data_IF_859335494372
#
_entry.id   IF_859335494372
#
_cell.length_a   1.000
_cell.length_b   1.000
_cell.length_c   1.000
_cell.angle_alpha   90.00
_cell.angle_beta   90.00
_cell.angle_gamma   90.00
#
_symmetry.space_group_name_H-M   'P 1'
#
loop_
_entity.id
_entity.type
_entity.pdbx_description
1 polymer ?
#
# COMPACT_ATOMS: atom_id res chain seq x y z
N UNK A 1 -34.73 -14.58 -25.82
CA UNK A 1 -33.60 -12.76 -25.94
C UNK A 1 -32.06 -13.53 -26.02
N UNK A 2 -31.76 -13.28 -26.29
CA UNK A 2 -30.18 -13.13 -26.95
C UNK A 2 -29.33 -11.76 -26.20
N UNK A 3 -28.20 -11.73 -25.84
CA UNK A 3 -27.15 -11.14 -25.15
C UNK A 3 -25.78 -11.10 -25.75
N UNK A 4 -25.05 -10.31 -25.70
CA UNK A 4 -23.70 -10.28 -26.74
C UNK A 4 -22.97 -9.58 -25.57
N UNK A 5 -22.18 -10.61 -25.64
CA UNK A 5 -21.03 -9.76 -24.45
C UNK A 5 -19.12 -10.36 -25.12
N UNK A 6 -18.53 -9.15 -25.81
CA UNK A 6 -17.37 -9.71 -26.34
C UNK A 6 -17.53 -10.31 -27.67
N UNK A 7 -18.70 -10.05 -28.15
CA UNK A 7 -19.39 -10.62 -29.17
C UNK A 7 -19.56 -12.04 -29.40
N UNK A 8 -19.59 -12.55 -28.32
CA UNK A 8 -19.92 -13.95 -27.71
C UNK A 8 -21.77 -13.82 -27.61
N UNK A 9 -22.59 -14.38 -28.36
CA UNK A 9 -23.69 -14.62 -28.07
C UNK A 9 -24.28 -15.45 -26.63
N UNK A 10 -25.35 -15.32 -25.43
CA UNK A 10 -25.68 -15.81 -24.86
C UNK A 10 -27.10 -15.70 -25.03
N UNK A 11 -27.57 -16.89 -24.54
CA UNK A 11 -29.41 -16.55 -24.52
C UNK A 11 -29.93 -16.84 -23.22
N UNK A 12 -31.28 -16.36 -23.50
CA UNK A 12 -31.70 -16.48 -21.89
C UNK A 12 -33.77 -16.41 -22.19
N UNK A 13 -34.06 -16.59 -21.21
CA UNK A 13 -35.77 -16.25 -21.16
C UNK A 13 -35.97 -15.05 -20.90
N UNK A 14 -37.17 -14.31 -21.53
CA UNK A 14 -37.96 -13.21 -20.23
C UNK A 14 -38.79 -14.01 -19.93
N UNK A 15 -39.16 -13.48 -18.51
CA UNK A 15 -40.61 -14.06 -17.55
C UNK A 15 -40.50 -12.77 -16.47
N UNK A 16 -42.06 -12.68 -16.60
CA UNK A 16 -42.77 -11.49 -15.61
C UNK A 16 -42.12 -10.38 -16.28
N UNK A 17 -42.20 -9.21 -17.24
CA UNK A 17 -41.11 -8.85 -18.13
C UNK A 17 -39.97 -8.44 -16.83
N UNK A 18 -39.01 -9.33 -16.73
CA UNK A 18 -37.71 -9.60 -16.44
C UNK A 18 -37.06 -10.65 -16.73
N UNK A 19 -35.63 -10.54 -16.94
CA UNK A 19 -34.72 -11.57 -17.66
C UNK A 19 -33.34 -11.54 -16.43
N UNK A 20 -32.86 -12.65 -16.69
CA UNK A 20 -31.56 -12.92 -16.17
C UNK A 20 -30.71 -13.62 -17.03
N UNK A 21 -29.31 -13.29 -17.17
CA UNK A 21 -28.62 -14.23 -17.54
C UNK A 21 -27.46 -14.44 -16.68
N UNK A 22 -27.42 -15.97 -16.58
CA UNK A 22 -25.69 -16.33 -16.11
C UNK A 22 -24.54 -16.68 -16.84
N UNK A 23 -23.65 -15.75 -16.61
CA UNK A 23 -22.12 -15.95 -17.32
C UNK A 23 -21.23 -16.32 -16.74
N UNK A 24 -20.81 -17.62 -17.32
CA UNK A 24 -19.57 -18.18 -16.84
C UNK A 24 -18.64 -17.62 -16.40
N UNK A 25 -17.68 -17.81 -15.32
CA UNK A 25 -16.82 -17.34 -14.59
C UNK A 25 -15.66 -17.44 -16.25
N UNK A 26 -15.40 -18.28 -16.80
CA UNK A 26 -14.52 -18.10 -17.86
C UNK A 26 -14.70 -17.29 -19.22
N UNK A 27 -16.08 -16.97 -19.02
CA UNK A 27 -16.40 -15.67 -20.22
C UNK A 27 -15.66 -14.62 -19.75
N UNK A 28 -16.23 -14.44 -18.26
CA UNK A 28 -15.65 -13.23 -17.66
C UNK A 28 -14.54 -12.86 -17.54
N UNK A 29 -13.46 -13.89 -17.28
CA UNK A 29 -11.85 -13.94 -17.09
C UNK A 29 -11.19 -13.96 -18.70
N UNK A 30 -12.39 -13.80 -19.75
CA UNK A 30 -11.92 -14.06 -21.01
C UNK A 30 -11.85 -12.67 -22.03
N UNK A 31 -12.52 -11.94 -20.90
CA UNK A 31 -12.99 -10.09 -21.43
C UNK A 31 -11.51 -9.27 -21.44
N UNK A 32 -11.36 -8.47 -22.31
CA UNK A 32 -9.95 -7.51 -22.43
C UNK A 32 -10.62 -6.82 -21.68
N UNK A 33 -9.53 -5.81 -21.31
CA UNK A 33 -9.10 -5.16 -20.52
C UNK A 33 -9.85 -3.64 -21.57
N UNK A 34 -10.19 -2.42 -20.55
CA UNK A 34 -10.77 -1.36 -20.95
C UNK A 34 -12.26 -1.50 -20.68
N UNK A 35 -13.29 -0.82 -22.16
CA UNK A 35 -14.91 -0.42 -22.06
C UNK A 35 -15.16 -1.99 -22.98
N UNK A 36 -15.90 -2.16 -22.51
CA UNK A 36 -17.06 -3.70 -22.87
C UNK A 36 -18.27 -3.25 -23.36
N UNK A 37 -18.19 -3.42 -24.45
CA UNK A 37 -20.22 -3.19 -24.56
C UNK A 37 -20.84 -4.30 -24.56
N UNK A 38 -22.35 -4.54 -23.68
CA UNK A 38 -23.13 -5.63 -23.52
C UNK A 38 -24.22 -4.71 -24.01
N UNK A 39 -24.71 -6.09 -25.11
CA UNK A 39 -25.60 -5.91 -26.03
C UNK A 39 -27.32 -7.24 -26.02
N UNK A 40 -27.87 -6.72 -26.13
CA UNK A 40 -29.67 -7.37 -25.84
C UNK A 40 -30.67 -7.03 -26.39
N UNK A 41 -30.91 -8.40 -27.21
CA UNK A 41 -32.09 -8.22 -28.34
C UNK A 41 -33.28 -9.12 -27.70
N UNK A 42 -34.35 -8.98 -28.60
CA UNK A 42 -35.41 -9.60 -28.18
C UNK A 42 -36.07 -9.70 -29.28
N UNK A 43 -37.69 -10.50 -29.39
CA UNK A 43 -38.60 -9.82 -30.29
C UNK A 43 -39.50 -11.01 -29.55
N UNK A 44 -40.93 -10.32 -29.95
CA UNK A 44 -42.34 -10.87 -29.29
C UNK A 44 -42.39 -12.08 -30.50
N UNK A 45 -43.43 -12.90 -29.55
CA UNK A 45 -43.92 -14.25 -30.13
C UNK A 45 -44.43 -14.14 -31.82
N UNK A 46 -44.73 -13.29 -32.42
CA UNK A 46 -44.85 -12.80 -33.77
C UNK A 46 -43.93 -12.21 -34.49
N UNK A 47 -42.32 -12.25 -33.91
CA UNK A 47 -41.53 -11.93 -34.83
C UNK A 47 -41.02 -10.46 -34.90
N UNK A 48 -42.05 -9.51 -33.84
CA UNK A 48 -41.39 -8.28 -34.35
C UNK A 48 -40.10 -8.22 -33.12
N UNK A 49 -38.89 -7.61 -33.79
CA UNK A 49 -38.04 -7.25 -32.74
C UNK A 49 -38.10 -5.94 -32.34
N UNK A 50 -37.78 -5.87 -30.88
CA UNK A 50 -37.33 -4.50 -30.25
C UNK A 50 -36.07 -3.77 -30.61
N UNK A 51 -35.78 -2.52 -30.38
CA UNK A 51 -35.02 -1.92 -30.20
C UNK A 51 -34.29 -2.47 -29.55
N UNK A 52 -32.65 -2.75 -30.22
CA UNK A 52 -31.27 -3.38 -29.29
C UNK A 52 -31.11 -2.23 -27.94
N UNK A 53 -30.70 -2.82 -26.74
CA UNK A 53 -30.72 -2.09 -25.76
C UNK A 53 -29.28 -2.48 -25.64
N UNK A 54 -28.57 -1.18 -25.12
CA UNK A 54 -26.53 -1.21 -24.73
C UNK A 54 -26.30 -0.79 -23.71
N UNK A 55 -25.27 -1.50 -22.98
CA UNK A 55 -24.75 -0.99 -22.01
C UNK A 55 -23.44 -1.57 -21.78
N UNK A 56 -22.48 -0.15 -21.57
CA UNK A 56 -20.81 -0.38 -21.42
C UNK A 56 -20.60 -0.86 -19.71
N UNK A 57 -19.77 -1.61 -19.90
CA UNK A 57 -18.56 -1.39 -18.61
C UNK A 57 -17.55 -1.82 -18.93
N UNK A 58 -16.59 -1.03 -17.52
CA UNK A 58 -15.23 -1.09 -17.83
C UNK A 58 -14.62 -2.49 -17.24
N UNK A 59 -13.62 -2.89 -18.03
CA UNK A 59 -12.79 -4.27 -17.44
C UNK A 59 -11.64 -3.62 -17.02
N UNK A 60 -11.54 -3.92 -15.73
CA UNK A 60 -10.00 -3.04 -15.11
C UNK A 60 -9.09 -4.13 -14.30
N UNK A 61 -8.58 -5.56 -14.68
CA UNK A 61 -8.02 -6.90 -13.83
C UNK A 61 -6.14 -5.88 -13.72
N UNK A 62 -5.71 -4.99 -14.31
CA UNK A 62 -4.18 -4.48 -13.96
C UNK A 62 -4.24 -4.20 -12.68
N UNK A 63 -3.11 -5.09 -12.05
CA UNK A 63 -2.73 -4.95 -10.77
C UNK A 63 -1.76 -3.45 -10.55
N UNK A 64 -2.25 -3.09 -9.67
CA UNK A 64 -1.22 -1.64 -9.04
C UNK A 64 0.04 -2.15 -8.55
N UNK A 65 1.11 -1.36 -8.23
CA UNK A 65 2.05 -1.21 -7.41
C UNK A 65 2.43 0.13 -6.64
N UNK A 66 3.09 -0.69 -5.78
CA UNK A 66 3.47 0.32 -4.37
C UNK A 66 4.90 0.23 -3.68
N UNK A 67 5.51 1.32 -3.65
CA UNK A 67 7.15 1.20 -3.38
C UNK A 67 7.06 2.19 -2.60
N UNK A 68 7.98 2.05 -0.77
CA UNK A 68 8.29 2.97 0.05
C UNK A 68 9.98 3.64 -0.76
N UNK A 69 10.39 4.47 -0.36
CA UNK A 69 11.52 5.59 -1.18
C UNK A 69 12.38 4.84 0.56
N UNK A 70 13.78 4.47 0.15
CA UNK A 70 14.57 4.24 1.35
C UNK A 70 15.72 5.17 0.75
N UNK A 71 16.69 5.14 2.17
CA UNK A 71 16.59 5.36 3.43
C UNK A 71 15.26 6.05 3.83
N UNK A 72 14.95 5.22 5.26
CA UNK A 72 13.77 6.17 6.01
C UNK A 72 14.80 7.04 6.76
N UNK A 73 14.55 8.21 7.49
CA UNK A 73 15.67 9.36 8.31
C UNK A 73 16.43 9.57 7.82
N UNK A 74 17.10 8.93 6.82
CA UNK A 74 18.47 9.11 5.82
C UNK A 74 19.32 7.66 5.95
N UNK A 75 19.34 6.63 7.12
CA UNK A 75 19.88 5.62 7.40
C UNK A 75 18.96 4.48 7.92
N UNK A 76 17.65 4.57 7.61
CA UNK A 76 17.12 3.69 8.35
C UNK A 76 17.06 3.21 9.83
N UNK A 77 17.55 3.96 10.65
CA UNK A 77 17.63 4.31 11.97
C UNK A 77 17.08 5.72 12.65
N UNK A 78 15.96 5.44 13.66
CA UNK A 78 15.53 6.57 14.22
C UNK A 78 16.53 6.44 15.96
N UNK A 79 16.98 7.88 15.86
CA UNK A 79 17.73 8.23 16.97
C UNK A 79 17.51 9.07 17.70
N UNK A 80 17.92 9.13 18.96
CA UNK A 80 17.04 9.83 19.95
C UNK A 80 16.71 11.39 19.40
N UNK A 81 17.47 12.22 18.58
CA UNK A 81 17.21 13.49 17.83
C UNK A 81 16.67 13.33 17.13
N UNK A 82 16.28 12.47 16.30
CA UNK A 82 15.03 12.69 15.02
C UNK A 82 13.88 11.35 15.48
N UNK A 83 14.20 11.16 16.88
CA UNK A 83 13.08 10.67 17.46
C UNK A 83 11.61 11.50 18.02
N UNK A 84 12.21 12.96 17.91
CA UNK A 84 11.46 14.26 19.14
C UNK A 84 10.82 15.11 17.15
N UNK A 85 11.80 14.55 16.21
CA UNK A 85 11.08 15.15 15.02
C UNK A 85 9.30 14.31 14.06
N UNK A 86 8.91 15.21 13.54
CA UNK A 86 8.02 14.00 12.17
C UNK A 86 8.74 13.48 11.65
N UNK A 87 8.19 12.31 11.51
CA UNK A 87 8.83 11.26 10.25
C UNK A 87 7.91 11.80 9.06
N UNK A 88 9.24 11.66 7.80
CA UNK A 88 8.64 11.50 6.76
C UNK A 88 8.54 10.14 5.75
N UNK A 89 7.32 9.41 5.66
CA UNK A 89 7.79 8.52 4.65
C UNK A 89 7.14 8.80 2.90
N UNK A 90 8.09 8.08 2.27
CA UNK A 90 7.65 8.60 1.57
C UNK A 90 7.78 7.18 0.34
N UNK A 91 7.47 7.26 -1.09
CA UNK A 91 7.42 6.19 -1.91
C UNK A 91 6.71 6.26 -3.53
N UNK A 92 6.67 5.53 -4.27
CA UNK A 92 6.40 5.48 -5.65
C UNK A 92 4.60 4.55 -6.09
N UNK A 93 4.01 4.95 -6.98
CA UNK A 93 2.96 3.78 -7.14
C UNK A 93 3.26 3.88 -8.88
N UNK A 94 2.93 2.50 -9.33
CA UNK A 94 3.03 2.28 -10.87
C UNK A 94 1.14 2.16 -10.79
N UNK A 95 0.42 2.91 -11.69
CA UNK A 95 -1.02 2.25 -12.62
C UNK A 95 -2.03 2.48 -10.91
N UNK A 96 -1.67 3.37 -10.38
CA UNK A 96 -2.72 4.24 -9.66
C UNK A 96 -2.98 5.60 -9.29
N UNK A 97 -4.30 5.61 -10.09
CA UNK A 97 -4.91 6.92 -10.05
C UNK A 97 -4.78 8.25 -9.22
N UNK A 98 -4.13 9.27 -9.59
CA UNK A 98 -4.10 10.22 -8.49
C UNK A 98 -5.54 10.50 -7.65
N UNK A 99 -5.21 10.65 -6.27
CA UNK A 99 -6.16 11.06 -5.52
C UNK A 99 -6.43 9.73 -4.81
N UNK A 100 -6.38 8.15 -5.02
CA UNK A 100 -5.75 6.78 -4.19
C UNK A 100 -5.72 6.82 -2.83
N UNK A 101 -6.24 6.00 -2.09
CA UNK A 101 -5.72 6.97 -0.84
C UNK A 101 -4.37 5.24 -0.33
N UNK A 102 -3.21 5.87 0.08
CA UNK A 102 -2.02 5.15 0.61
C UNK A 102 -2.14 5.03 2.15
N UNK A 103 -2.42 3.60 2.41
CA UNK A 103 -2.12 3.68 4.04
C UNK A 103 -1.29 2.91 4.63
N UNK A 104 -0.86 3.72 5.56
CA UNK A 104 1.33 3.63 5.84
C UNK A 104 0.86 2.85 7.33
N UNK A 105 1.11 1.54 7.87
CA UNK A 105 1.25 0.91 9.26
C UNK A 105 2.46 1.13 9.80
N UNK A 106 2.95 1.53 11.09
CA UNK A 106 3.66 1.48 11.69
C UNK A 106 3.19 1.13 13.15
N UNK A 107 3.84 0.18 13.99
CA UNK A 107 3.93 0.15 15.35
C UNK A 107 2.17 -0.21 15.29
N UNK A 108 1.53 -1.34 14.58
CA UNK A 108 0.10 -1.16 14.39
C UNK A 108 -0.89 -0.11 14.22
N UNK A 109 -0.21 1.32 13.67
CA UNK A 109 -1.00 2.54 14.05
C UNK A 109 -1.18 2.50 12.31
N UNK A 110 -2.08 3.48 11.60
CA UNK A 110 -2.55 3.50 10.72
C UNK A 110 -2.70 4.88 10.67
N UNK A 111 -1.87 5.25 9.08
CA UNK A 111 -1.99 6.99 8.84
C UNK A 111 -2.08 6.66 7.14
N UNK A 112 -2.67 8.17 7.05
CA UNK A 112 -2.59 7.72 5.54
C UNK A 112 -2.63 9.35 5.11
N UNK A 113 -2.55 8.99 3.35
CA UNK A 113 -1.93 10.17 2.51
C UNK A 113 -2.57 9.61 1.19
N UNK A 114 -2.73 10.61 -0.04
CA UNK A 114 -3.13 9.95 -0.78
C UNK A 114 -1.85 10.29 -2.34
N UNK A 115 -2.09 9.48 -3.49
CA UNK A 115 -1.23 9.22 -4.69
C UNK A 115 -1.34 10.82 -5.14
N UNK A 116 0.09 11.47 -5.77
CA UNK A 116 -0.61 12.45 -6.51
C UNK A 116 1.55 12.08 -7.35
N UNK A 117 0.61 12.18 -9.09
CA UNK A 117 1.72 12.33 -9.91
C UNK A 117 2.86 10.70 -9.75
N UNK A 118 2.22 10.13 -9.17
CA UNK A 118 2.88 8.71 -9.30
C UNK A 118 3.48 8.47 -7.83
N UNK A 119 3.98 9.52 -7.56
CA UNK A 119 4.34 9.00 -5.94
C UNK A 119 3.00 9.70 -4.82
N UNK A 120 3.91 9.29 -3.55
CA UNK A 120 3.24 9.55 -2.39
C UNK A 120 4.15 10.20 -1.11
N UNK A 121 3.60 10.64 -0.35
CA UNK A 121 4.17 11.79 0.60
C UNK A 121 3.64 11.53 1.91
N UNK A 122 3.94 10.52 3.54
CA UNK A 122 3.01 10.70 4.64
C UNK A 122 3.68 11.57 5.18
N UNK A 123 3.77 12.19 6.21
CA UNK A 123 4.35 13.34 7.45
C UNK A 123 3.51 12.00 8.73
N UNK A 124 4.52 11.18 9.83
CA UNK A 124 4.12 10.54 10.81
C UNK A 124 4.42 11.80 12.03
N UNK A 125 3.49 12.23 12.77
CA UNK A 125 3.77 13.31 13.75
C UNK A 125 4.76 12.68 14.85
N UNK A 126 5.79 13.58 15.31
CA UNK A 126 6.82 13.85 16.11
C UNK A 126 6.27 12.54 17.47
N UNK A 127 5.04 13.29 18.10
CA UNK A 127 5.09 12.54 19.06
C UNK A 127 3.96 11.07 19.35
N UNK A 128 4.01 10.54 17.67
CA UNK A 128 3.48 9.00 17.30
C UNK A 128 5.39 8.82 16.82
N UNK A 129 6.33 8.83 16.31
CA UNK A 129 7.65 8.40 16.35
C UNK A 129 8.42 8.84 17.58
N UNK A 130 8.47 9.67 18.79
CA UNK A 130 8.69 9.76 20.28
C UNK A 130 7.81 7.88 20.94
N UNK A 131 6.84 7.62 20.59
CA UNK A 131 5.88 6.01 21.06
C UNK A 131 6.47 5.47 20.19
N UNK A 132 7.36 5.14 19.25
CA UNK A 132 7.82 3.92 18.89
C UNK A 132 9.00 3.28 19.97
N UNK A 133 8.25 1.86 20.22
CA UNK A 133 9.32 1.12 20.57
C UNK A 133 10.79 0.77 20.09
N UNK A 134 11.77 0.84 20.93
CA UNK A 134 13.76 0.59 20.84
C UNK A 134 13.15 -0.84 19.60
N UNK A 135 14.25 -0.89 19.09
CA UNK A 135 14.54 -1.77 18.11
C UNK A 135 14.07 -1.69 16.99
N UNK A 136 13.55 -2.88 16.65
CA UNK A 136 13.21 -3.12 14.83
C UNK A 136 11.67 -2.75 14.39
N UNK A 137 11.20 -1.70 13.56
CA UNK A 137 9.70 -1.59 13.58
C UNK A 137 9.37 -1.72 12.01
N UNK A 138 8.40 -2.54 11.60
CA UNK A 138 8.20 -2.43 10.47
C UNK A 138 7.16 -1.94 9.94
N UNK A 139 7.65 -1.32 8.75
CA UNK A 139 6.27 -0.43 8.16
C UNK A 139 5.88 -0.32 7.14
N UNK A 140 4.59 -0.64 6.62
CA UNK A 140 3.88 -1.45 5.48
C UNK A 140 2.76 0.04 4.92
N UNK A 141 2.94 -0.55 3.52
CA UNK A 141 1.97 0.45 2.86
C UNK A 141 0.93 0.08 2.16
N UNK A 142 0.22 -0.34 1.26
CA UNK A 142 -0.99 -0.20 0.95
C UNK A 142 -1.77 0.77 0.34
N UNK A 143 -1.75 0.29 -1.01
CA UNK A 143 -2.94 1.19 -1.93
C UNK A 143 -3.79 0.00 -2.79
N UNK A 144 -4.96 0.57 -3.65
CA UNK A 144 -5.46 0.22 -4.67
C UNK A 144 -5.46 1.11 -5.75
N UNK A 145 -6.16 0.67 -7.10
CA UNK A 145 -6.42 1.71 -8.23
C UNK A 145 -8.02 1.68 -7.74
N UNK A 146 -8.24 2.99 -8.77
CA UNK A 146 -9.89 3.21 -8.88
C UNK A 146 -10.70 1.99 -8.89
N UNK A 147 -10.27 1.31 -9.62
CA UNK A 147 -11.69 -0.40 -9.69
C UNK A 147 -11.45 -1.05 -8.84
N UNK A 148 -10.32 -0.89 -7.80
CA UNK A 148 -10.58 -1.51 -6.49
C UNK A 148 -9.64 -2.82 -6.69
N UNK A 149 -8.56 -3.07 -7.28
CA UNK A 149 -7.36 -3.82 -7.31
C UNK A 149 -6.55 -3.02 -6.90
N UNK A 150 -6.17 -4.46 -5.64
CA UNK A 150 -4.86 -4.05 -4.79
C UNK A 150 -3.84 -4.16 -4.92
N UNK A 151 -2.28 -3.37 -4.66
CA UNK A 151 -1.35 -3.20 -5.23
C UNK A 151 -0.65 -4.57 -3.83
N UNK A 152 0.22 -5.51 -4.69
CA UNK A 152 0.98 -6.33 -3.11
C UNK A 152 1.73 -5.15 -2.29
N UNK A 153 1.60 -5.56 -0.80
CA UNK A 153 2.06 -4.37 0.00
C UNK A 153 3.50 -4.33 -0.12
N UNK A 154 3.63 -3.42 0.14
CA UNK A 154 5.19 -2.81 0.22
C UNK A 154 5.60 -2.56 1.79
N UNK A 155 6.44 -3.45 2.39
CA UNK A 155 7.22 -3.58 3.75
C UNK A 155 8.54 -2.89 3.55
N UNK A 156 8.72 -2.28 4.61
CA UNK A 156 10.43 -1.98 4.77
C UNK A 156 10.84 -1.91 6.06
N UNK A 157 11.75 -2.42 6.91
CA UNK A 157 12.37 -2.76 8.69
C UNK A 157 13.13 -1.38 8.36
N UNK A 158 12.60 -0.79 9.75
CA UNK A 158 13.53 0.20 10.19
C UNK A 158 14.32 0.07 11.59
N UNK A 159 15.33 0.62 12.68
CA UNK A 159 15.69 0.36 13.91
C UNK A 159 15.25 2.07 14.07
N UNK A 160 15.01 1.78 15.68
CA UNK A 160 14.51 2.49 16.72
C UNK A 160 15.63 2.31 17.60
N UNK A 161 16.63 3.13 17.99
CA UNK A 161 18.11 2.97 18.83
C UNK A 161 18.40 4.69 19.29
N UNK A 162 17.24 4.84 20.61
CA UNK A 162 17.31 6.26 20.86
C UNK A 162 18.98 6.01 22.60
N UNK A 163 19.17 4.76 22.80
CA UNK A 163 19.66 5.23 24.23
C UNK A 163 21.28 5.39 23.62
N UNK A 164 21.52 5.95 24.35
CA UNK A 164 23.08 6.58 24.28
C UNK A 164 23.64 5.60 25.03
N UNK A 165 25.38 5.41 24.75
CA UNK A 165 26.34 4.60 25.44
C UNK A 165 26.29 5.43 27.03
N UNK A 166 26.77 4.11 27.75
CA UNK A 166 27.36 4.44 28.65
C UNK A 166 28.80 4.61 29.00
N UNK A 167 29.38 5.38 29.87
CA UNK A 167 31.10 4.84 30.14
C UNK A 167 31.30 4.91 31.54
N UNK A 168 32.00 4.26 31.69
CA UNK A 168 32.32 3.89 33.75
C UNK A 168 33.87 3.70 33.59
N UNK A 169 34.46 4.06 34.39
CA UNK A 169 35.98 4.07 34.68
C UNK A 169 35.69 3.40 36.29
N UNK A 170 36.92 1.89 35.58
CA UNK A 170 36.20 0.93 36.77
C UNK A 170 37.74 0.89 37.58
N UNK A 171 37.40 0.47 38.78
CA UNK A 171 39.11 -0.18 39.53
C UNK A 171 39.78 1.14 39.83
N UNK A 172 40.23 1.43 41.71
CA UNK A 172 41.07 2.39 41.92
C UNK A 172 42.54 2.42 40.77
N UNK A 173 42.65 3.57 40.11
CA UNK A 173 43.60 4.73 39.46
C UNK A 173 45.01 3.97 40.41
N UNK A 174 45.87 3.51 40.46
CA UNK A 174 47.31 3.07 40.82
C UNK A 174 46.76 2.09 42.56
N UNK A 175 45.50 1.18 41.99
CA UNK A 175 45.52 0.62 43.64
C UNK A 175 44.99 1.27 44.59
N UNK A 176 45.17 2.69 44.89
CA UNK A 176 44.38 3.59 45.97
C UNK A 176 43.71 4.42 45.87
N UNK A 177 43.85 4.84 44.27
CA UNK A 177 43.66 6.32 44.01
C UNK A 177 44.38 7.58 43.83
N UNK A 178 45.84 7.18 43.89
CA UNK A 178 46.64 7.97 44.36
C UNK A 178 47.83 7.35 43.90
N UNK A 179 48.28 8.59 43.09
CA UNK A 179 49.42 8.12 41.89
C UNK A 179 50.45 9.00 42.98
N UNK A 180 51.41 7.78 43.80
CA UNK A 180 52.92 8.33 44.39
C UNK A 180 54.19 8.38 43.47
N UNK A 181 55.34 8.68 44.15
CA UNK A 181 56.37 8.57 43.10
C UNK A 181 56.77 6.95 42.75
N UNK A 182 56.34 5.67 43.46
CA UNK A 182 57.17 4.79 42.88
C UNK A 182 56.09 3.95 41.81
N UNK A 183 54.85 5.12 41.93
CA UNK A 183 54.40 4.45 40.26
C UNK A 183 54.35 5.62 39.04
N UNK A 184 55.02 6.80 39.26
CA UNK A 184 55.18 7.74 38.52
C UNK A 184 56.70 7.23 37.74
N UNK A 185 57.21 6.43 38.25
CA UNK A 185 58.42 5.76 37.52
C UNK A 185 58.35 4.44 36.86
N UNK A 186 57.47 3.76 36.50
CA UNK A 186 56.69 2.76 36.20
C UNK A 186 56.18 3.21 34.54
N UNK A 187 57.18 2.94 33.45
CA UNK A 187 56.26 3.29 32.30
C UNK A 187 55.57 1.68 31.57
#
# INVERSE_FOLDING_TARGET
MTVTIDGKEYTTTVTDNAWSLEVPASAVEALAEGTQTIKADVSDEAGNPAPQASHDIEVDTEAPSIFITTPIAGDDIINAAESDDPLTISGTTTNVENGQTVTVTIDGKEYTTTVTDNAWSLEVPASAVEALAEGTQTIKADVSDEAGNPAPQASHDIEVDTEAPSIFITTPIAGDDIINAAESEIH
#
